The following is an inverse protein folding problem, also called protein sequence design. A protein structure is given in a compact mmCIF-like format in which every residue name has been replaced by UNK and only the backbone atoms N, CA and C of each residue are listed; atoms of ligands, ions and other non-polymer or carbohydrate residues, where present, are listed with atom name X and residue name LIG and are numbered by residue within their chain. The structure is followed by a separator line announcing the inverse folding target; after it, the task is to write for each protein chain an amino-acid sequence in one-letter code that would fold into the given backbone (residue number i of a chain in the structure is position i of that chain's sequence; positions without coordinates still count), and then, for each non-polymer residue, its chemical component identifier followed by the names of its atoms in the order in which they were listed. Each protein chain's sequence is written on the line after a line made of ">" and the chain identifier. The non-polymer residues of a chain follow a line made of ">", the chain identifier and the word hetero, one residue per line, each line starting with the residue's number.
data_IF_102053312291
#
_entry.id   IF_102053312291
#
_cell.length_a   1.000
_cell.length_b   1.000
_cell.length_c   1.000
_cell.angle_alpha   90.00
_cell.angle_beta   90.00
_cell.angle_gamma   90.00
#
_symmetry.space_group_name_H-M   'P 1'
#
loop_
_entity.id
_entity.type
_entity.pdbx_description
1 polymer ?
#
# COMPACT_ATOMS: atom_id res chain seq x y z
N UNK A 1 0.03 -5.02 -20.12
CA UNK A 1 0.97 -4.37 -20.45
C UNK A 1 2.28 -4.70 -20.34
N UNK A 2 2.30 -5.69 -19.38
CA UNK A 2 4.23 -5.69 -19.63
C UNK A 2 5.01 -4.90 -19.06
N UNK A 3 4.45 -3.74 -18.67
CA UNK A 3 6.06 -2.62 -17.66
C UNK A 3 5.70 -3.16 -16.85
N UNK A 4 6.68 -3.78 -15.34
CA UNK A 4 7.10 -3.91 -14.38
C UNK A 4 7.20 -2.69 -13.28
N UNK A 5 7.62 -2.07 -13.72
CA UNK A 5 8.15 -0.65 -13.57
C UNK A 5 7.69 0.39 -13.25
N UNK A 6 6.18 0.57 -12.35
CA UNK A 6 5.51 1.49 -12.22
C UNK A 6 5.76 2.30 -10.31
N UNK A 7 5.42 3.58 -10.77
CA UNK A 7 5.25 4.18 -9.46
C UNK A 7 4.00 5.52 -9.68
N UNK A 8 3.63 6.13 -8.54
CA UNK A 8 2.99 7.33 -8.76
C UNK A 8 3.54 8.60 -7.59
N UNK A 9 2.54 9.44 -7.76
CA UNK A 9 3.10 10.76 -6.38
C UNK A 9 2.51 10.04 -5.40
N UNK A 10 3.12 9.50 -4.62
CA UNK A 10 2.02 9.85 -3.17
C UNK A 10 1.94 11.10 -2.47
N UNK A 11 0.45 10.53 -2.08
CA UNK A 11 -0.01 11.90 -1.24
C UNK A 11 -0.42 12.85 -2.98
N UNK A 12 -0.49 12.50 -3.97
CA UNK A 12 -1.10 13.29 -5.10
C UNK A 12 -0.11 14.24 -5.70
N UNK A 13 -0.05 14.77 -7.34
CA UNK A 13 0.49 15.81 -7.49
C UNK A 13 0.27 17.25 -7.02
N UNK A 14 -1.17 17.09 -7.22
CA UNK A 14 -2.08 18.75 -7.08
C UNK A 14 -3.17 18.55 -6.02
N UNK A 15 -2.82 18.73 -4.73
CA UNK A 15 -3.49 18.83 -4.02
C UNK A 15 -4.91 20.21 -4.08
N UNK A 16 -5.92 19.81 -3.38
CA UNK A 16 -6.95 20.72 -3.27
C UNK A 16 -6.31 22.15 -2.29
N UNK A 17 -6.98 23.46 -2.98
CA UNK A 17 -6.72 24.38 -2.17
C UNK A 17 -6.36 24.70 -1.00
N UNK A 18 -7.71 24.12 -0.49
CA UNK A 18 -8.00 24.28 1.32
C UNK A 18 -6.60 22.98 1.96
N UNK A 19 -5.85 22.24 1.39
CA UNK A 19 -4.31 22.09 2.10
C UNK A 19 -3.26 23.02 1.84
N UNK A 20 -3.25 23.66 0.91
CA UNK A 20 -2.52 24.58 0.92
C UNK A 20 -2.02 25.50 2.05
N UNK A 21 -3.18 26.13 2.21
CA UNK A 21 -3.15 27.05 3.72
C UNK A 21 -2.73 26.27 5.01
N UNK A 22 -2.72 25.09 4.90
CA UNK A 22 -2.27 24.12 5.94
C UNK A 22 -3.15 24.44 7.57
N UNK A 23 -4.69 24.68 7.09
CA UNK A 23 -5.77 25.33 8.20
C UNK A 23 -5.48 23.99 8.64
N UNK A 24 -5.74 24.14 10.53
CA UNK A 24 -5.79 23.40 11.09
C UNK A 24 -7.23 22.19 11.23
N UNK A 25 -7.93 22.69 10.42
CA UNK A 25 -9.35 22.10 10.29
C UNK A 25 -8.95 20.95 9.23
N UNK A 26 -8.35 21.08 8.37
CA UNK A 26 -7.78 20.07 7.28
C UNK A 26 -6.61 19.57 7.29
N UNK A 27 -5.92 19.80 8.47
CA UNK A 27 -4.62 18.54 8.57
C UNK A 27 -4.59 17.41 9.02
N UNK A 28 -5.68 16.86 9.78
CA UNK A 28 -6.40 15.71 9.69
C UNK A 28 -6.29 14.76 8.84
N UNK A 29 -7.36 15.52 8.08
CA UNK A 29 -7.19 14.62 6.26
C UNK A 29 -6.39 14.52 5.66
N UNK A 30 -5.16 15.83 5.48
CA UNK A 30 -4.30 15.68 4.91
C UNK A 30 -3.38 14.53 5.05
N UNK A 31 -3.21 14.73 6.96
CA UNK A 31 -2.02 13.86 7.05
C UNK A 31 -2.10 11.75 7.20
N UNK A 32 -4.05 11.83 7.16
CA UNK A 32 -4.48 10.38 7.01
C UNK A 32 -4.67 10.27 5.37
N UNK A 33 -4.54 10.56 4.87
CA UNK A 33 -4.66 10.63 3.17
C UNK A 33 -3.32 10.38 2.85
N UNK A 34 -2.16 11.36 3.28
CA UNK A 34 -0.85 11.31 2.61
C UNK A 34 -0.20 9.89 3.55
N UNK A 35 -0.83 9.62 4.73
CA UNK A 35 -0.18 8.25 5.57
C UNK A 35 -0.75 7.01 4.53
N UNK A 36 -1.97 6.90 3.89
CA UNK A 36 -2.57 5.86 3.85
C UNK A 36 -1.93 6.04 2.18
N UNK A 37 -1.78 6.64 1.52
CA UNK A 37 -0.93 6.90 0.27
C UNK A 37 0.30 6.11 0.32
N UNK A 38 1.42 6.66 1.52
CA UNK A 38 2.71 5.99 1.84
C UNK A 38 2.88 4.50 2.27
N UNK A 39 1.34 3.94 2.96
CA UNK A 39 1.24 2.92 3.17
C UNK A 39 1.33 2.23 1.65
N UNK A 40 0.66 2.86 1.17
CA UNK A 40 0.11 1.72 -0.35
C UNK A 40 1.30 1.65 -1.09
N UNK A 41 1.92 2.89 -1.29
CA UNK A 41 3.14 3.46 -1.73
C UNK A 41 4.50 2.40 -1.69
N UNK A 42 4.46 1.95 -0.06
CA UNK A 42 5.70 1.11 0.48
C UNK A 42 5.34 -0.36 -0.48
N UNK A 43 4.17 -0.59 -0.97
CA UNK A 43 3.93 -1.84 -1.77
C UNK A 43 3.68 -1.99 -3.33
N UNK A 44 4.50 -0.79 -4.08
CA UNK A 44 4.40 -0.51 -5.07
C UNK A 44 6.02 -0.59 -5.98
N UNK A 45 6.39 -0.71 -7.16
CA UNK A 45 7.73 -1.26 -7.20
C UNK A 45 8.76 -0.21 -7.00
N UNK A 46 8.57 0.84 -7.22
CA UNK A 46 8.85 2.30 -7.18
C UNK A 46 8.35 3.15 -6.39
N UNK A 47 9.12 2.99 -5.18
CA UNK A 47 8.44 3.73 -3.97
C UNK A 47 9.16 5.02 -4.06
N UNK A 48 8.59 6.47 -4.10
CA UNK A 48 8.20 7.48 -4.62
C UNK A 48 7.38 9.21 -3.98
N UNK A 49 7.72 9.83 -3.02
CA UNK A 49 7.46 10.80 -2.73
C UNK A 49 7.35 12.50 -3.54
N UNK A 50 6.40 12.89 -3.86
CA UNK A 50 6.95 14.05 -5.43
C UNK A 50 5.17 14.57 -4.85
N UNK A 51 5.05 15.81 -5.50
CA UNK A 51 4.24 16.65 -5.52
C UNK A 51 4.45 18.18 -5.57
N UNK A 52 2.87 19.17 -5.89
CA UNK A 52 3.39 20.59 -5.40
C UNK A 52 2.96 20.86 -4.25
N UNK A 53 3.23 22.01 -3.58
CA UNK A 53 3.02 22.71 -2.09
C UNK A 53 1.75 22.28 -1.79
N UNK A 54 1.67 21.71 -0.60
CA UNK A 54 2.80 21.30 0.55
C UNK A 54 3.91 20.47 0.53
N UNK A 55 5.16 21.15 1.25
CA UNK A 55 5.87 20.05 0.91
C UNK A 55 5.75 18.25 1.75
N UNK A 56 6.39 17.44 0.74
CA UNK A 56 6.08 15.98 1.31
C UNK A 56 7.15 15.10 2.15
N UNK A 57 8.20 16.04 2.63
CA UNK A 57 8.82 14.84 3.26
C UNK A 57 8.00 14.61 4.98
N UNK A 58 8.03 13.35 5.49
CA UNK A 58 7.67 12.89 6.57
C UNK A 58 7.26 14.25 7.33
N UNK A 59 8.16 14.68 7.74
CA UNK A 59 8.58 15.89 8.81
C UNK A 59 7.81 17.46 8.94
N UNK A 60 7.22 17.01 7.63
CA UNK A 60 6.46 18.38 6.23
C UNK A 60 5.23 17.92 7.05
N UNK A 61 4.59 17.01 7.03
CA UNK A 61 3.22 16.13 7.02
C UNK A 61 3.04 16.22 8.00
N UNK A 62 3.55 15.06 9.12
CA UNK A 62 3.52 14.80 10.25
C UNK A 62 4.26 15.45 11.57
N UNK A 63 3.90 15.67 12.53
CA UNK A 63 5.24 16.31 13.67
C UNK A 63 5.88 14.53 14.09
N UNK A 64 7.00 14.76 14.27
CA UNK A 64 7.82 13.81 15.35
C UNK A 64 6.64 12.88 16.86
N UNK A 65 6.56 12.25 16.79
CA UNK A 65 6.29 11.41 17.97
C UNK A 65 4.56 11.20 17.79
N UNK A 66 3.84 11.93 16.95
CA UNK A 66 2.78 11.60 16.82
C UNK A 66 2.08 10.05 15.70
N UNK A 67 0.86 9.23 16.13
CA UNK A 67 0.94 8.49 15.21
C UNK A 67 0.86 7.76 13.30
N UNK A 68 0.64 9.07 13.45
CA UNK A 68 0.90 9.47 11.90
C UNK A 68 2.72 9.02 11.23
N UNK A 69 3.67 10.41 12.03
CA UNK A 69 5.01 10.09 11.65
C UNK A 69 5.37 8.58 12.30
N UNK A 70 4.89 8.12 13.26
CA UNK A 70 5.83 6.51 14.12
C UNK A 70 5.30 5.92 12.34
N UNK A 71 4.23 5.63 12.26
CA UNK A 71 3.46 5.25 10.83
C UNK A 71 4.56 5.15 9.89
N UNK A 72 4.57 6.33 9.19
CA UNK A 72 4.94 7.05 8.13
C UNK A 72 6.48 6.12 8.76
N UNK A 73 7.75 6.38 9.46
CA UNK A 73 8.58 5.91 10.06
C UNK A 73 8.55 4.37 9.62
N UNK A 74 7.78 3.50 10.35
CA UNK A 74 7.44 1.93 10.17
C UNK A 74 7.41 1.89 8.79
N UNK A 75 6.85 1.93 7.96
CA UNK A 75 6.50 1.44 6.38
C UNK A 75 7.85 1.86 6.06
N UNK A 76 8.57 2.94 6.23
CA UNK A 76 9.86 3.45 5.49
C UNK A 76 11.01 2.51 6.25
N UNK A 77 11.02 2.20 7.18
CA UNK A 77 11.64 1.11 7.66
C UNK A 77 11.35 -0.50 7.37
N UNK A 78 10.35 -0.64 7.11
CA UNK A 78 9.54 -2.05 6.36
C UNK A 78 10.42 -2.20 4.93
N UNK A 79 9.88 -0.83 3.96
CA UNK A 79 10.46 -1.21 2.56
C UNK A 79 12.05 -1.78 2.67
N UNK A 80 13.05 -1.12 3.99
CA UNK A 80 14.29 -1.06 3.86
C UNK A 80 14.46 -2.28 3.84
N UNK A 81 13.77 -3.16 5.13
CA UNK A 81 13.94 -4.35 5.77
C UNK A 81 13.00 -5.44 4.27
N UNK A 82 12.87 -5.51 3.78
CA UNK A 82 12.07 -5.91 2.36
C UNK A 82 13.36 -5.85 0.64
N UNK A 83 13.93 -5.23 1.21
CA UNK A 83 15.14 -4.85 0.30
C UNK A 83 15.56 -6.34 -0.71
N UNK A 84 15.68 -7.00 0.32
CA UNK A 84 16.49 -8.29 -0.23
C UNK A 84 15.35 -8.94 -1.18
N UNK A 85 13.92 -9.11 -0.97
CA UNK A 85 12.65 -9.32 -1.55
C UNK A 85 12.44 -8.43 -2.51
N UNK A 86 12.44 -7.33 -2.20
CA UNK A 86 12.22 -6.55 -3.37
C UNK A 86 13.09 -6.23 -4.29
N UNK A 87 14.56 -6.74 -4.30
CA UNK A 87 15.29 -6.38 -5.17
C UNK A 87 15.58 -7.66 -6.05
N UNK A 88 15.23 -9.05 -5.52
CA UNK A 88 15.10 -10.07 -5.89
C UNK A 88 14.19 -9.97 -7.06
N UNK A 89 12.59 -9.50 -6.46
CA UNK A 89 11.85 -9.37 -7.65
C UNK A 89 12.24 -8.42 -9.00
N UNK A 90 13.33 -7.12 -8.93
CA UNK A 90 13.61 -6.32 -9.28
C UNK A 90 14.37 -7.30 -10.72
N UNK A 91 15.41 -7.86 -9.96
CA UNK A 91 16.19 -8.88 -11.27
C UNK A 91 15.12 -9.45 -11.82
N UNK A 92 14.09 -10.68 -10.87
CA UNK A 92 13.42 -11.04 -12.07
C UNK A 92 12.77 -10.50 -13.22
N UNK A 93 12.79 -9.02 -13.35
CA UNK A 93 12.18 -8.12 -14.16
C UNK A 93 12.90 -8.31 -15.63
N UNK A 94 14.10 -8.63 -15.44
CA UNK A 94 15.26 -8.74 -16.48
C UNK A 94 15.11 -10.24 -16.39
N UNK A 95 15.81 -11.46 -15.58
CA UNK A 95 15.93 -12.86 -16.04
C UNK A 95 14.91 -13.25 -15.88
N UNK A 96 13.64 -13.07 -15.67
CA UNK A 96 12.53 -14.32 -15.66
C UNK A 96 11.50 -13.65 -16.52
N UNK A 97 11.48 -12.02 -16.91
CA UNK A 97 10.78 -11.51 -17.54
C UNK A 97 9.46 -11.34 -16.57
N UNK A 98 9.67 -11.18 -15.01
CA UNK A 98 9.07 -10.90 -14.15
C UNK A 98 7.92 -9.59 -13.85
N UNK A 99 7.22 -9.92 -13.27
CA UNK A 99 6.42 -8.60 -13.12
C UNK A 99 5.90 -8.65 -11.49
N UNK A 100 6.32 -6.91 -11.15
CA UNK A 100 6.20 -7.18 -9.18
C UNK A 100 4.90 -6.15 -8.60
N UNK A 101 4.07 -6.10 -9.41
CA UNK A 101 2.54 -5.52 -9.31
C UNK A 101 2.10 -6.39 -10.04
N UNK A 102 1.16 -7.25 -9.26
CA UNK A 102 -0.05 -7.90 -9.87
C UNK A 102 -0.95 -8.32 -9.50
N UNK A 103 -1.54 -8.42 -10.62
CA UNK A 103 -3.19 -8.27 -10.20
C UNK A 103 -3.67 -9.86 -9.76
N UNK A 104 -4.64 -10.00 -8.90
CA UNK A 104 -4.74 -11.39 -8.45
C UNK A 104 -4.98 -12.85 -9.34
N UNK A 105 -5.61 -12.20 -11.02
CA UNK A 105 -5.85 -12.98 -11.31
C UNK A 105 -4.35 -14.02 -12.06
N UNK A 106 -3.17 -13.43 -11.99
CA UNK A 106 -1.82 -13.55 -12.50
C UNK A 106 -1.53 -14.69 -11.78
N UNK A 107 -1.79 -15.19 -10.55
CA UNK A 107 -1.54 -16.64 -9.15
C UNK A 107 -2.52 -16.94 -9.31
N UNK A 108 -4.11 -16.26 -9.30
CA UNK A 108 -5.08 -17.24 -8.96
C UNK A 108 -6.06 -17.17 -10.18
N UNK A 109 -5.71 -17.68 -11.23
CA UNK A 109 -6.10 -18.08 -12.82
C UNK A 109 -7.70 -18.81 -12.89
N UNK A 110 -7.55 -19.74 -11.86
CA UNK A 110 -8.66 -20.62 -11.48
C UNK A 110 -9.78 -20.13 -10.73
N UNK A 111 -9.56 -18.70 -10.03
CA UNK A 111 -10.51 -18.16 -8.71
C UNK A 111 -11.38 -17.44 -9.92
N UNK A 112 -12.52 -17.30 -9.89
CA UNK A 112 -13.37 -16.32 -10.51
C UNK A 112 -13.13 -15.09 -10.14
N UNK A 113 -13.85 -14.70 -8.87
CA UNK A 113 -13.64 -13.41 -7.99
C UNK A 113 -12.89 -13.41 -7.79
N UNK A 114 -11.15 -13.70 -8.14
CA UNK A 114 -10.15 -13.19 -8.15
C UNK A 114 -9.42 -12.45 -9.32
N UNK A 115 -10.56 -12.63 -10.37
CA UNK A 115 -10.70 -11.70 -11.85
C UNK A 115 -11.05 -10.31 -11.69
N UNK A 116 -12.44 -10.18 -10.67
CA UNK A 116 -12.87 -8.68 -10.41
C UNK A 116 -11.89 -7.72 -9.39
N UNK A 117 -11.70 -8.50 -8.37
CA UNK A 117 -11.12 -7.49 -7.80
C UNK A 117 -9.86 -6.39 -7.89
N UNK A 118 -9.94 -5.08 -7.71
CA UNK A 118 -9.91 -3.89 -8.26
C UNK A 118 -8.98 -3.67 -7.38
N UNK A 119 -9.43 -3.37 -5.97
CA UNK A 119 -8.50 -2.87 -5.07
C UNK A 119 -7.86 -3.82 -4.21
N UNK A 120 -7.17 -4.86 -4.47
CA UNK A 120 -6.41 -5.69 -3.95
C UNK A 120 -5.38 -5.92 -4.93
N UNK A 121 -4.03 -6.66 -4.63
CA UNK A 121 -3.42 -6.80 -5.52
C UNK A 121 -1.81 -8.03 -4.85
N UNK A 122 -1.39 -8.36 -5.67
CA UNK A 122 -0.13 -9.07 -4.82
C UNK A 122 1.51 -8.02 -5.15
N UNK A 123 2.22 -7.78 -4.16
CA UNK A 123 3.22 -7.56 -4.31
C UNK A 123 4.17 -8.33 -4.68
N UNK A 124 5.04 -8.72 -5.46
CA UNK A 124 5.29 -10.25 -6.08
C UNK A 124 4.65 -11.37 -5.56
N UNK A 125 5.68 -12.23 -5.05
CA UNK A 125 4.70 -13.92 -4.68
C UNK A 125 4.36 -14.13 -3.57
N UNK A 126 4.07 -12.80 -2.35
CA UNK A 126 4.57 -13.23 -1.02
C UNK A 126 2.77 -12.23 -0.63
N UNK A 127 2.88 -10.97 -1.22
CA UNK A 127 2.48 -10.51 -0.19
C UNK A 127 1.19 -9.95 -0.92
N UNK A 128 0.00 -10.07 -0.22
CA UNK A 128 -0.74 -9.83 -0.85
C UNK A 128 -1.56 -8.39 0.16
N UNK A 129 -1.82 -7.28 -0.89
CA UNK A 129 -2.03 -6.04 -0.35
C UNK A 129 -3.32 -5.54 -0.46
N UNK A 130 -3.78 -4.44 0.47
CA UNK A 130 -5.24 -3.93 0.45
C UNK A 130 -5.17 -2.53 0.75
N UNK A 131 -4.89 -2.02 0.03
CA UNK A 131 -5.00 -0.39 0.28
C UNK A 131 -5.76 0.68 0.77
N UNK A 132 -6.00 0.70 2.03
CA UNK A 132 -7.39 1.81 2.67
C UNK A 132 -7.38 2.89 1.66
N UNK A 133 -8.70 3.25 1.13
CA UNK A 133 -8.71 4.61 0.52
C UNK A 133 -9.68 5.35 0.60
N UNK A 134 -10.42 4.80 1.89
CA UNK A 134 -11.63 6.00 2.53
C UNK A 134 -11.13 6.54 4.04
N UNK A 135 -11.46 7.72 3.60
CA UNK A 135 -11.32 8.69 4.83
C UNK A 135 -11.97 8.08 6.25
N UNK A 136 -11.21 7.86 7.51
CA UNK A 136 -11.60 7.78 8.50
C UNK A 136 -12.02 5.87 9.10
N UNK A 137 -11.73 4.89 7.41
CA UNK A 137 -11.55 3.81 7.45
C UNK A 137 -10.70 3.28 8.74
N UNK A 138 -11.57 2.62 9.35
CA UNK A 138 -10.57 1.34 10.42
C UNK A 138 -10.54 0.18 10.58
N UNK A 139 -11.04 -0.56 8.85
CA UNK A 139 -11.18 -1.98 8.63
C UNK A 139 -11.61 -1.46 7.04
N UNK A 140 -11.29 -2.92 6.64
CA UNK A 140 -12.18 -3.09 5.13
C UNK A 140 -12.80 -4.38 4.83
N UNK A 141 -13.03 -4.47 3.61
CA UNK A 141 -13.25 -6.15 3.32
C UNK A 141 -12.07 -6.18 2.18
N UNK A 142 -11.77 -7.22 2.56
CA UNK A 142 -10.44 -8.45 1.59
C UNK A 142 -10.86 -9.35 1.32
N UNK A 143 -10.67 -9.81 -0.17
CA UNK A 143 -10.86 -10.74 0.03
C UNK A 143 -9.97 -11.88 -0.38
N UNK A 144 -9.89 -12.87 0.81
CA UNK A 144 -8.34 -13.91 0.64
C UNK A 144 -8.39 -15.07 -0.78
N UNK A 145 -8.11 -14.66 -1.49
CA UNK A 145 -7.93 -16.00 -3.02
C UNK A 145 -7.91 -17.29 -2.65
N UNK A 146 -8.70 -18.44 -3.10
CA UNK A 146 -9.10 -19.58 -2.74
C UNK A 146 -7.42 -20.27 -3.31
N UNK A 147 -7.43 -21.43 -2.69
CA UNK A 147 -6.05 -22.95 -3.20
C UNK A 147 -5.03 -21.88 -2.72
N UNK A 148 -4.71 -21.21 -1.77
CA UNK A 148 -3.68 -20.69 -0.38
C UNK A 148 -4.75 -20.48 0.74
N UNK A 149 -3.86 -20.80 1.66
CA UNK A 149 -4.11 -19.64 3.24
C UNK A 149 -3.07 -18.58 3.36
N UNK A 150 -3.81 -17.50 4.12
CA UNK A 150 -3.09 -16.66 4.69
C UNK A 150 -2.54 -16.26 5.87
N UNK A 151 -1.59 -15.65 5.39
CA UNK A 151 -0.97 -15.24 7.48
C UNK A 151 -1.12 -13.57 7.39
N UNK A 152 -2.08 -13.10 8.37
CA UNK A 152 -1.99 -11.53 8.75
C UNK A 152 -0.68 -11.28 9.08
N UNK A 153 -0.02 -10.05 8.39
CA UNK A 153 1.61 -9.83 8.60
C UNK A 153 1.97 -9.54 9.87
N UNK A 154 0.96 -8.39 10.42
CA UNK A 154 1.50 -7.90 11.85
C UNK A 154 1.02 -9.17 12.87
N UNK A 155 -0.31 -9.83 12.77
CA UNK A 155 -0.48 -10.73 14.39
C UNK A 155 -0.19 -12.01 14.00
N UNK A 156 -0.06 -12.65 12.81
CA UNK A 156 0.58 -13.78 12.33
C UNK A 156 -0.76 -14.60 12.58
N UNK A 157 -2.35 -14.12 13.02
CA UNK A 157 -3.12 -15.06 12.22
C UNK A 157 -3.53 -15.44 10.91
N UNK A 158 -3.53 -16.69 10.94
CA UNK A 158 -3.96 -17.57 9.58
C UNK A 158 -5.33 -17.75 9.32
N UNK A 159 -5.63 -17.72 7.98
CA UNK A 159 -6.65 -17.46 7.52
C UNK A 159 -6.83 -18.82 6.17
N UNK A 160 -8.24 -19.16 5.76
CA UNK A 160 -7.94 -20.17 5.15
C UNK A 160 -8.49 -19.30 3.78
N UNK A 161 -8.30 -19.35 2.44
CA UNK A 161 -8.66 -18.81 1.72
C UNK A 161 -10.36 -18.86 0.63
N UNK A 162 -10.61 -18.76 -0.05
CA UNK A 162 -11.87 -18.52 -0.51
C UNK A 162 -12.87 -17.49 0.05
N UNK A 163 -12.67 -16.77 1.24
CA UNK A 163 -13.23 -16.00 1.75
C UNK A 163 -12.98 -14.61 2.11
N UNK A 164 -13.78 -13.62 2.34
CA UNK A 164 -14.03 -12.28 2.39
C UNK A 164 -14.01 -12.27 3.81
N UNK A 165 -13.03 -11.20 4.38
CA UNK A 165 -13.16 -10.90 5.98
C UNK A 165 -12.81 -9.66 5.91
N UNK A 166 -13.87 -8.95 7.00
CA UNK A 166 -13.06 -7.46 7.48
C UNK A 166 -12.12 -7.30 7.80
N UNK A 167 -11.32 -7.18 7.03
CA UNK A 167 -9.72 -7.06 7.94
C UNK A 167 -9.88 -5.19 8.87
N UNK A 168 -9.13 -5.57 9.98
CA UNK A 168 -8.57 -4.08 11.15
C UNK A 168 -7.78 -3.43 10.32
N UNK A 169 -8.02 -2.08 10.20
CA UNK A 169 -6.92 -2.02 9.36
C UNK A 169 -7.44 -0.09 10.43
N UNK A 170 -6.56 -0.17 11.31
CA UNK A 170 -6.17 1.18 12.05
C UNK A 170 -5.15 2.10 11.09
N UNK A 171 -5.43 3.49 12.00
CA UNK A 171 -4.70 4.62 10.89
C UNK A 171 -2.92 4.01 10.69
N UNK A 172 -2.64 3.34 11.82
CA UNK A 172 -0.63 3.04 11.57
C UNK A 172 -0.57 1.60 10.69
N UNK A 173 -1.81 1.14 10.30
CA UNK A 173 -1.58 0.07 9.06
C UNK A 173 -2.61 0.11 8.13
#
# INVERSE_FOLDING_TARGET
>A
AGAPNVSFDIGGFSPERRYETRDPKYLDEWREQNLRWFQYGTFVPIFRLHGQFPYREIWNIAPEGTPHYDSFVHYLKLRYALLPYIYTLAGDTWHRDGTILRALAMDFPDDPKARDVADQYLFGPAFLVAPVTAYKATSREVYLPAGASWIAFDSGKRFEGGQTITADAPLAR
#
